data_IF_600156832092
#
_entry.id   IF_600156832092
#
_cell.length_a   1.000
_cell.length_b   1.000
_cell.length_c   1.000
_cell.angle_alpha   90.00
_cell.angle_beta   90.00
_cell.angle_gamma   90.00
#
_symmetry.space_group_name_H-M   'P 1'
#
loop_
_entity.id
_entity.type
_entity.pdbx_description
1 polymer ?
#
# COMPACT_ATOMS: atom_id res chain seq x y z
N UNK A 1 12.16 0.71 -40.00
CA UNK A 1 13.12 1.23 -38.86
C UNK A 1 13.14 1.31 -37.66
N UNK A 2 14.09 1.38 -36.54
CA UNK A 2 13.87 1.09 -35.30
C UNK A 2 14.77 2.22 -35.01
N UNK A 3 14.52 3.80 -34.20
CA UNK A 3 15.21 4.58 -33.72
C UNK A 3 14.72 4.77 -32.18
N UNK A 4 16.21 4.94 -31.50
CA UNK A 4 15.99 5.24 -29.82
C UNK A 4 15.73 7.16 -29.70
N UNK A 5 14.84 7.47 -28.87
CA UNK A 5 14.83 8.70 -28.57
C UNK A 5 14.73 9.04 -27.56
N UNK A 6 15.13 10.35 -27.26
CA UNK A 6 15.29 10.37 -25.55
C UNK A 6 15.50 9.32 -24.01
N UNK A 7 17.11 8.53 -25.04
CA UNK A 7 17.53 7.68 -24.01
C UNK A 7 17.03 6.42 -23.95
N UNK A 8 15.61 6.61 -24.15
CA UNK A 8 14.07 5.37 -23.36
C UNK A 8 13.24 4.75 -24.54
N UNK A 9 12.79 5.59 -25.44
CA UNK A 9 11.85 5.82 -26.49
C UNK A 9 12.50 4.51 -27.61
N UNK A 10 11.65 3.74 -27.87
CA UNK A 10 11.64 3.33 -29.04
C UNK A 10 10.87 4.00 -30.07
N UNK A 11 11.16 4.34 -31.64
CA UNK A 11 10.53 4.75 -32.23
C UNK A 11 10.50 3.89 -33.39
N UNK A 12 9.15 3.34 -34.30
CA UNK A 12 9.30 2.52 -35.36
C UNK A 12 8.81 3.61 -36.61
N UNK A 13 9.67 3.32 -38.19
CA UNK A 13 8.57 4.06 -39.04
C UNK A 13 9.16 2.90 -39.95
N UNK A 14 7.94 2.38 -40.99
CA UNK A 14 8.54 1.82 -42.03
C UNK A 14 8.01 2.78 -43.41
N UNK A 15 8.66 2.28 -44.36
CA UNK A 15 8.80 3.23 -45.68
C UNK A 15 7.75 4.04 -46.29
N UNK A 16 6.53 3.22 -45.86
CA UNK A 16 5.13 3.79 -46.38
C UNK A 16 4.94 4.42 -45.22
N UNK A 17 5.07 4.18 -43.77
CA UNK A 17 4.25 5.59 -43.63
C UNK A 17 4.66 6.93 -43.45
N UNK A 18 3.83 7.56 -42.94
CA UNK A 18 4.14 9.14 -43.11
C UNK A 18 4.84 9.71 -41.83
N UNK A 19 4.41 9.48 -40.89
CA UNK A 19 4.71 9.72 -39.53
C UNK A 19 5.88 8.72 -38.75
N UNK A 20 7.00 8.88 -37.87
CA UNK A 20 6.88 7.85 -36.51
C UNK A 20 5.74 7.60 -35.97
N UNK A 21 6.21 6.23 -35.23
CA UNK A 21 5.05 5.72 -34.09
C UNK A 21 5.87 5.43 -32.94
N UNK A 22 5.72 5.84 -31.77
CA UNK A 22 6.04 5.10 -30.72
C UNK A 22 5.77 3.83 -30.57
N UNK A 23 6.83 2.99 -30.58
CA UNK A 23 6.79 1.89 -30.45
C UNK A 23 6.77 1.00 -28.94
N UNK A 24 7.51 1.79 -28.18
CA UNK A 24 7.55 0.83 -26.86
C UNK A 24 9.03 1.56 -25.96
N UNK A 25 9.47 1.02 -24.88
CA UNK A 25 10.57 1.84 -23.87
C UNK A 25 11.86 0.53 -24.44
N UNK A 26 13.21 1.19 -24.50
CA UNK A 26 14.43 0.05 -24.53
C UNK A 26 14.56 -0.87 -23.44
N UNK A 27 13.50 -0.44 -22.13
CA UNK A 27 14.08 -1.56 -21.30
C UNK A 27 11.89 -2.18 -20.87
N UNK A 28 12.25 -3.15 -20.65
CA UNK A 28 10.99 -3.82 -20.07
C UNK A 28 10.79 -4.50 -19.51
N UNK A 29 10.24 -4.60 -19.25
CA UNK A 29 10.14 -6.06 -17.19
C UNK A 29 8.75 -6.93 -17.75
N UNK A 30 8.84 -8.34 -18.00
CA UNK A 30 8.16 -9.24 -18.69
C UNK A 30 7.77 -9.68 -17.31
N UNK A 31 6.45 -9.96 -16.89
CA UNK A 31 5.67 -11.33 -15.86
C UNK A 31 6.32 -12.74 -16.27
N UNK A 32 7.41 -13.19 -15.37
CA UNK A 32 7.44 -14.69 -15.68
C UNK A 32 6.89 -15.86 -14.39
N UNK A 33 6.55 -15.20 -13.44
CA UNK A 33 5.82 -15.72 -12.40
C UNK A 33 4.85 -14.67 -11.71
N UNK A 34 4.20 -14.64 -10.78
CA UNK A 34 3.60 -13.83 -9.87
C UNK A 34 4.10 -12.86 -9.48
N UNK A 35 5.21 -12.87 -8.83
CA UNK A 35 6.37 -11.66 -8.32
C UNK A 35 7.62 -11.78 -9.01
N UNK A 36 7.96 -12.90 -10.22
CA UNK A 36 9.19 -12.83 -10.65
C UNK A 36 8.83 -12.22 -12.05
N UNK A 37 10.15 -11.36 -12.73
CA UNK A 37 9.76 -10.63 -13.52
C UNK A 37 11.42 -10.69 -14.65
N UNK A 38 11.48 -10.92 -16.27
CA UNK A 38 12.65 -11.08 -16.74
C UNK A 38 12.83 -9.17 -17.28
N UNK A 39 13.95 -8.91 -16.99
CA UNK A 39 14.11 -7.69 -17.61
C UNK A 39 15.08 -7.78 -18.45
N UNK A 40 14.02 -6.96 -19.69
CA UNK A 40 14.22 -7.10 -21.13
C UNK A 40 15.08 -5.81 -21.82
N UNK A 41 15.99 -5.67 -22.61
CA UNK A 41 16.14 -4.76 -23.50
C UNK A 41 15.98 -4.67 -24.69
N UNK A 42 15.76 -3.68 -25.61
CA UNK A 42 15.08 -3.86 -27.21
C UNK A 42 16.55 -4.37 -27.56
N UNK A 43 16.52 -5.43 -28.96
CA UNK A 43 17.50 -4.89 -29.62
C UNK A 43 16.95 -4.25 -31.12
N UNK A 44 17.85 -3.50 -31.43
CA UNK A 44 17.56 -2.25 -32.78
C UNK A 44 17.92 -3.70 -33.99
N UNK A 45 18.83 -4.38 -33.98
CA UNK A 45 19.58 -5.07 -35.16
C UNK A 45 17.97 -6.21 -35.25
N UNK A 46 17.51 -7.13 -34.88
CA UNK A 46 16.61 -8.16 -34.61
C UNK A 46 15.71 -7.58 -34.33
N UNK A 47 14.95 -6.09 -34.16
CA UNK A 47 13.70 -5.66 -33.46
C UNK A 47 13.11 -6.55 -32.52
N UNK A 48 14.01 -7.51 -31.50
CA UNK A 48 12.89 -8.00 -30.32
C UNK A 48 13.67 -7.43 -29.42
N UNK A 49 12.90 -8.04 -27.71
CA UNK A 49 13.24 -7.93 -27.00
C UNK A 49 14.06 -9.45 -26.37
N UNK A 50 15.30 -8.74 -25.99
CA UNK A 50 16.05 -10.36 -25.42
C UNK A 50 16.37 -9.83 -23.75
N UNK A 51 16.64 -10.78 -23.46
CA UNK A 51 17.20 -11.20 -22.02
C UNK A 51 18.11 -10.04 -21.30
N UNK A 52 17.80 -8.95 -20.59
CA UNK A 52 19.26 -7.97 -20.13
C UNK A 52 20.39 -8.93 -19.17
N UNK A 53 20.74 -10.24 -19.39
CA UNK A 53 21.62 -10.31 -18.43
C UNK A 53 22.75 -9.85 -17.89
N UNK A 54 23.48 -8.82 -18.02
CA UNK A 54 24.63 -7.79 -17.80
C UNK A 54 23.51 -6.43 -16.15
N UNK A 55 22.47 -6.56 -16.66
CA UNK A 55 21.68 -5.47 -15.73
C UNK A 55 21.98 -5.90 -14.21
N UNK A 56 22.43 -5.33 -13.71
CA UNK A 56 22.81 -5.38 -12.34
C UNK A 56 21.44 -5.13 -11.19
N UNK A 57 20.70 -3.76 -11.41
CA UNK A 57 19.36 -3.08 -10.96
C UNK A 57 18.94 -3.24 -11.79
N UNK A 58 17.62 -2.45 -11.83
CA UNK A 58 16.39 -2.38 -12.53
C UNK A 58 15.00 -1.46 -11.51
N UNK A 59 14.84 -0.41 -12.58
CA UNK A 59 13.93 0.37 -11.91
C UNK A 59 12.27 -0.02 -12.04
N UNK A 60 11.30 -0.43 -11.32
CA UNK A 60 10.09 -0.96 -11.41
C UNK A 60 9.24 0.05 -10.19
N UNK A 61 8.07 0.58 -11.04
CA UNK A 61 7.54 1.33 -10.30
C UNK A 61 7.81 2.21 -9.31
N UNK A 62 8.85 2.85 -9.68
CA UNK A 62 10.34 3.59 -8.78
C UNK A 62 10.37 2.79 -7.47
N UNK A 63 10.65 1.84 -7.61
CA UNK A 63 11.60 0.94 -6.85
C UNK A 63 12.59 0.44 -7.53
N UNK A 64 13.75 0.30 -6.89
CA UNK A 64 14.84 -0.47 -7.76
C UNK A 64 15.37 -1.60 -7.21
N UNK A 65 15.14 -2.62 -8.13
CA UNK A 65 15.41 -3.90 -7.52
C UNK A 65 16.64 -4.65 -8.36
N UNK A 66 17.46 -5.53 -7.51
CA UNK A 66 18.68 -6.15 -7.91
C UNK A 66 18.02 -7.25 -8.81
N UNK A 67 18.89 -7.12 -10.35
CA UNK A 67 18.75 -8.09 -10.88
C UNK A 67 19.83 -9.50 -10.87
N UNK A 68 19.11 -10.32 -11.01
CA UNK A 68 19.81 -11.93 -11.29
C UNK A 68 19.96 -12.40 -12.29
N UNK A 69 20.82 -12.42 -13.31
CA UNK A 69 20.30 -13.81 -14.63
C UNK A 69 19.73 -12.84 -15.78
N UNK A 70 19.31 -12.14 -15.29
CA UNK A 70 18.35 -10.57 -16.44
C UNK A 70 17.25 -10.99 -15.64
N UNK A 71 16.68 -11.32 -14.47
CA UNK A 71 15.61 -11.77 -13.57
C UNK A 71 15.64 -10.41 -12.22
N UNK A 72 14.35 -10.32 -12.10
CA UNK A 72 14.35 -9.86 -10.47
C UNK A 72 12.96 -10.24 -9.74
N UNK A 73 12.70 -10.16 -8.68
CA UNK A 73 11.47 -10.45 -7.77
C UNK A 73 10.96 -9.03 -7.12
N UNK A 74 9.75 -8.57 -7.25
CA UNK A 74 9.37 -7.79 -6.64
C UNK A 74 8.59 -8.44 -5.67
N UNK A 75 8.45 -8.11 -4.30
CA UNK A 75 7.74 -8.60 -2.69
C UNK A 75 6.64 -8.69 -3.09
N UNK A 76 5.47 -9.54 -2.97
CA UNK A 76 4.23 -9.42 -2.97
C UNK A 76 4.05 -8.11 -1.70
N UNK A 77 3.07 -7.12 -1.94
CA UNK A 77 2.18 -6.49 -1.00
C UNK A 77 1.98 -7.31 -0.09
N UNK A 78 2.11 -7.29 1.23
CA UNK A 78 1.64 -8.06 2.48
C UNK A 78 0.13 -7.29 2.24
N UNK A 79 -0.99 -7.86 1.76
CA UNK A 79 -2.20 -7.36 1.88
C UNK A 79 -2.74 -6.76 3.55
N UNK A 80 -2.28 -5.47 3.42
CA UNK A 80 -2.96 -5.01 5.13
C UNK A 80 -4.32 -6.05 5.44
N UNK A 81 -4.50 -6.64 6.65
CA UNK A 81 -5.33 -7.31 7.14
C UNK A 81 -6.02 -6.00 7.26
N UNK A 82 -7.92 -6.81 6.77
CA UNK A 82 -9.03 -5.71 7.21
C UNK A 82 -8.27 -4.54 8.74
N UNK A 83 -8.48 -3.78 8.93
CA UNK A 83 -9.18 -3.37 10.41
C UNK A 83 -10.19 -4.24 11.23
N UNK A 84 -9.68 -4.32 12.01
CA UNK A 84 -11.25 -4.78 13.27
C UNK A 84 -12.07 -4.07 13.02
N UNK A 85 -13.34 -4.10 12.08
CA UNK A 85 -14.65 -3.27 12.51
C UNK A 85 -15.57 -4.60 13.38
N UNK A 86 -16.04 -4.20 14.55
CA UNK A 86 -16.85 -4.49 15.56
C UNK A 86 -18.20 -4.35 14.33
N UNK A 87 -18.77 -5.86 14.48
CA UNK A 87 -20.29 -6.14 14.17
C UNK A 87 -21.07 -5.45 14.87
N UNK A 88 -22.37 -5.21 14.29
CA UNK A 88 -23.71 -4.29 14.99
C UNK A 88 -24.08 -4.87 16.59
N UNK A 89 -23.63 -6.58 16.64
CA UNK A 89 -23.79 -7.14 18.42
C UNK A 89 -23.23 -6.44 19.23
N UNK A 90 -21.44 -6.47 18.79
CA UNK A 90 -20.64 -6.35 19.49
C UNK A 90 -20.07 -4.37 19.49
N UNK A 91 -21.23 -3.63 18.81
CA UNK A 91 -21.09 -2.82 18.85
C UNK A 91 -22.53 -2.18 19.78
N UNK A 92 -23.68 -3.00 19.73
CA UNK A 92 -24.60 -2.78 20.76
C UNK A 92 -24.59 -3.29 22.84
N UNK A 93 -23.57 -4.37 22.39
CA UNK A 93 -22.74 -4.33 23.95
C UNK A 93 -21.72 -3.35 24.11
N UNK A 94 -21.49 -2.80 23.35
CA UNK A 94 -20.28 -1.52 23.98
C UNK A 94 -21.48 -0.54 24.31
N UNK A 95 -22.23 0.09 23.69
CA UNK A 95 -23.19 0.85 23.60
C UNK A 95 -23.56 0.68 25.65
N UNK A 96 -24.13 -0.54 25.49
CA UNK A 96 -24.45 -1.24 27.14
C UNK A 96 -22.85 -1.17 28.41
N UNK A 97 -22.34 -1.27 27.63
CA UNK A 97 -21.11 -1.18 28.90
C UNK A 97 -20.82 0.20 28.97
N UNK A 98 -20.98 1.35 27.83
CA UNK A 98 -20.60 2.56 28.14
C UNK A 98 -21.80 3.17 28.85
N UNK A 99 -23.19 3.31 29.23
CA UNK A 99 -24.04 3.29 29.11
C UNK A 99 -24.16 3.28 30.96
N UNK A 100 -23.67 1.77 31.19
CA UNK A 100 -23.71 0.90 32.95
C UNK A 100 -22.57 1.55 33.43
N UNK A 101 -21.38 2.19 32.58
CA UNK A 101 -20.19 2.96 33.46
C UNK A 101 -20.66 4.23 33.81
N UNK A 102 -21.31 5.30 32.75
CA UNK A 102 -21.75 6.07 33.11
C UNK A 102 -22.97 6.18 34.25
N UNK A 103 -23.58 5.03 33.98
CA UNK A 103 -24.84 5.19 35.41
C UNK A 103 -24.12 5.14 37.12
N UNK A 104 -23.01 3.73 37.02
CA UNK A 104 -22.20 3.78 37.69
C UNK A 104 -21.44 5.12 38.86
N UNK A 105 -20.69 5.86 37.51
CA UNK A 105 -19.97 6.83 38.18
C UNK A 105 -20.97 7.91 38.40
N UNK A 106 -22.60 8.44 37.91
CA UNK A 106 -23.69 9.58 38.54
C UNK A 106 -23.46 8.40 39.78
N UNK A 107 -24.11 7.26 39.85
CA UNK A 107 -24.13 6.76 41.32
C UNK A 107 -23.20 6.87 42.17
N UNK A 108 -22.30 6.82 41.97
CA UNK A 108 -20.87 7.18 43.03
C UNK A 108 -20.38 8.89 43.10
N UNK A 109 -20.69 9.16 42.30
CA UNK A 109 -20.95 10.90 42.56
C UNK A 109 -21.71 11.11 43.51
N UNK A 110 -22.94 10.79 43.34
CA UNK A 110 -24.26 11.32 44.46
C UNK A 110 -24.17 10.28 45.62
N UNK A 111 -23.37 9.00 45.93
CA UNK A 111 -23.08 8.71 47.22
C UNK A 111 -21.80 9.52 47.95
N UNK A 112 -20.75 9.70 47.30
CA UNK A 112 -20.24 10.73 47.82
C UNK A 112 -20.53 12.17 48.42
N UNK A 113 -21.69 12.80 47.21
CA UNK A 113 -22.38 14.18 48.04
C UNK A 113 -22.98 13.90 49.29
N UNK A 114 -23.85 12.69 49.25
CA UNK A 114 -24.76 12.23 50.56
C UNK A 114 -24.09 11.99 51.42
N UNK A 115 -22.66 11.42 51.44
CA UNK A 115 -21.47 11.33 52.40
C UNK A 115 -21.05 12.59 53.01
N UNK A 116 -20.43 13.64 51.99
CA UNK A 116 -20.44 14.85 52.72
C UNK A 116 -21.16 15.74 53.34
N UNK A 117 -22.55 15.28 52.94
CA UNK A 117 -23.47 16.27 53.71
C UNK A 117 -23.79 15.79 55.17
N UNK A 118 -23.99 14.47 55.19
CA UNK A 118 -23.87 13.70 56.31
C UNK A 118 -22.89 14.29 57.19
N UNK A 119 -21.60 14.32 56.94
CA UNK A 119 -20.36 14.89 57.69
C UNK A 119 -20.78 16.51 57.68
N UNK A 120 -21.21 17.13 57.17
CA UNK A 120 -21.36 18.48 57.52
C UNK A 120 -22.20 18.38 58.78
N UNK A 121 -23.54 17.93 58.57
CA UNK A 121 -24.69 17.84 59.33
C UNK A 121 -23.82 17.48 60.73
N UNK A 122 -23.19 16.22 60.75
CA UNK A 122 -22.63 15.96 61.95
C UNK A 122 -21.50 17.04 62.84
N UNK A 123 -20.92 17.72 62.03
CA UNK A 123 -19.85 18.95 62.14
C UNK A 123 -20.26 20.04 62.46
N UNK A 124 -21.41 20.33 61.72
CA UNK A 124 -21.81 21.44 61.70
C UNK A 124 -22.95 22.05 62.92
N UNK A 125 -23.58 20.60 63.72
CA UNK A 125 -24.73 20.59 64.89
C UNK A 125 -24.27 21.64 65.88
N UNK A 126 -24.05 22.41 66.33
CA UNK A 126 -23.98 23.12 67.80
C UNK A 126 -25.16 22.90 68.55
#
# INVERSE_FOLDING_TARGET
MFEIRNETEIWYKAKEMVDWIHYGSIFVAEPVEKEKFAAKRFDIETGEYMLFTDCKTYLYNGVEYSVTDGYFTVPAKKEALPAYQPNDAELAIMEMQADMFEQQEQSNLTLMESLADLYETMMGGN
#
